data_IF_022959047104
#
_entry.id   IF_022959047104
#
_cell.length_a   1.000
_cell.length_b   1.000
_cell.length_c   1.000
_cell.angle_alpha   90.00
_cell.angle_beta   90.00
_cell.angle_gamma   90.00
#
_symmetry.space_group_name_H-M   'P 1'
#
loop_
_entity.id
_entity.type
_entity.pdbx_description
1 polymer ?
#
# COMPACT_ATOMS: atom_id res chain seq x y z
N UNK A 1 26.19 -4.23 -4.14
CA UNK A 1 25.11 -4.17 -4.52
C UNK A 1 24.09 -4.76 -5.08
N UNK A 2 23.60 -5.70 -3.81
CA UNK A 2 22.08 -6.54 -3.88
C UNK A 2 21.08 -5.66 -4.44
N UNK A 3 20.13 -6.05 -5.74
CA UNK A 3 19.44 -4.87 -5.90
C UNK A 3 18.13 -4.78 -4.98
N UNK A 4 18.32 -3.48 -4.57
CA UNK A 4 16.96 -3.56 -3.57
C UNK A 4 15.65 -3.61 -3.82
N UNK A 5 14.23 -4.13 -3.38
CA UNK A 5 13.07 -4.09 -3.42
C UNK A 5 12.31 -3.30 -2.53
N UNK A 6 11.10 -1.97 -2.73
CA UNK A 6 10.54 -1.29 -2.31
C UNK A 6 9.17 -1.59 -2.25
N UNK A 7 8.33 -1.61 -1.47
CA UNK A 7 6.97 -2.20 -1.69
C UNK A 7 6.34 -0.54 -1.11
N UNK A 8 5.41 0.35 -1.53
CA UNK A 8 4.35 1.38 -0.94
C UNK A 8 3.19 0.51 -0.56
N UNK A 9 3.02 0.38 1.03
CA UNK A 9 1.73 -0.15 0.80
C UNK A 9 1.06 0.92 1.41
N UNK A 10 0.03 1.36 1.13
CA UNK A 10 -1.19 2.56 1.43
C UNK A 10 -2.42 2.06 1.65
N UNK A 11 -2.89 2.90 2.52
CA UNK A 11 -4.51 3.45 2.67
C UNK A 11 -4.85 3.72 1.71
N UNK A 12 -6.32 2.79 1.01
CA UNK A 12 -7.06 3.34 0.08
C UNK A 12 -7.60 4.92 0.84
N UNK A 13 -7.96 5.56 -0.47
CA UNK A 13 -8.45 6.91 -0.54
C UNK A 13 -10.04 7.07 -0.06
N UNK A 14 -10.38 8.76 0.57
CA UNK A 14 -11.91 8.43 0.78
C UNK A 14 -12.97 7.89 0.26
N UNK A 15 -13.93 7.18 0.80
CA UNK A 15 -14.56 6.22 0.07
C UNK A 15 -16.17 6.84 0.31
N UNK A 16 -17.02 6.57 -0.59
CA UNK A 16 -18.38 6.63 -0.22
C UNK A 16 -19.08 6.25 0.69
N UNK A 17 -19.62 7.08 1.85
CA UNK A 17 -20.00 6.21 3.29
C UNK A 17 -20.96 4.88 3.04
N UNK A 18 -21.39 4.50 1.87
CA UNK A 18 -22.90 4.08 1.44
C UNK A 18 -22.28 2.23 0.23
N UNK A 19 -21.07 2.93 -0.20
CA UNK A 19 -20.75 2.35 -0.90
C UNK A 19 -19.33 1.54 -1.00
N UNK A 20 -18.90 0.47 -1.81
CA UNK A 20 -17.47 0.12 -1.78
C UNK A 20 -16.89 0.72 -3.07
N UNK A 21 -16.22 2.29 -3.17
CA UNK A 21 -16.12 3.21 -3.97
C UNK A 21 -15.39 4.30 -4.07
N UNK A 22 -14.37 4.94 -4.19
CA UNK A 22 -13.94 6.33 -3.64
C UNK A 22 -15.10 7.41 -3.92
N UNK A 23 -15.33 9.08 -2.81
CA UNK A 23 -15.39 9.82 -3.13
C UNK A 23 -15.17 10.56 -4.10
N UNK A 24 -15.81 11.81 -5.12
CA UNK A 24 -14.80 12.17 -5.66
C UNK A 24 -13.58 12.94 -5.51
N UNK A 25 -13.68 13.55 -3.47
CA UNK A 25 -12.89 13.91 -3.12
C UNK A 25 -11.06 13.08 -3.04
N UNK A 26 -11.94 11.86 -2.43
CA UNK A 26 -10.86 10.58 -2.48
C UNK A 26 -10.14 10.33 -4.10
N UNK A 27 -10.65 10.37 -4.63
CA UNK A 27 -10.44 9.77 -6.43
C UNK A 27 -9.11 11.32 -6.10
N UNK A 28 -9.68 12.62 -6.30
CA UNK A 28 -8.75 13.82 -6.44
C UNK A 28 -7.71 13.75 -5.83
N UNK A 29 -7.70 13.47 -4.60
CA UNK A 29 -6.58 13.59 -3.29
C UNK A 29 -5.97 12.88 -3.90
N UNK A 30 -6.36 11.66 -4.71
CA UNK A 30 -5.12 10.28 -4.83
C UNK A 30 -4.74 10.57 -6.00
N UNK A 31 -5.20 11.18 -7.28
CA UNK A 31 -4.28 11.69 -8.43
C UNK A 31 -2.96 13.02 -7.70
N UNK A 32 -4.12 13.47 -7.08
CA UNK A 32 -2.76 14.46 -6.40
C UNK A 32 -1.32 13.69 -5.91
N UNK A 33 -1.78 12.76 -5.00
CA UNK A 33 -0.83 11.91 -4.22
C UNK A 33 -0.13 11.21 -5.56
N UNK A 34 -0.33 10.94 -6.13
CA UNK A 34 0.00 10.20 -8.02
C UNK A 34 1.02 11.26 -8.60
N UNK A 35 0.38 12.83 -8.80
CA UNK A 35 1.37 13.42 -9.41
C UNK A 35 2.33 14.42 -8.53
N UNK A 36 2.27 13.86 -7.23
CA UNK A 36 3.43 14.68 -6.09
C UNK A 36 4.38 13.68 -6.08
N UNK A 37 4.67 12.36 -6.33
CA UNK A 37 5.00 11.10 -6.09
C UNK A 37 5.98 10.96 -7.33
N UNK A 38 6.02 11.36 -8.51
CA UNK A 38 6.13 11.08 -9.73
C UNK A 38 6.73 10.29 -10.06
N UNK A 39 6.27 8.97 -9.51
CA UNK A 39 7.15 7.96 -9.14
C UNK A 39 6.44 6.91 -10.71
N UNK A 40 6.83 5.93 -10.62
CA UNK A 40 6.82 4.91 -11.64
C UNK A 40 6.68 3.56 -10.46
N UNK A 41 6.11 2.96 -11.10
CA UNK A 41 5.78 1.23 -10.40
C UNK A 41 5.69 -0.08 -11.05
N UNK A 42 6.50 -0.75 -10.89
CA UNK A 42 6.23 -1.70 -12.10
C UNK A 42 5.78 -3.01 -11.75
N UNK A 43 5.20 -3.03 -10.47
CA UNK A 43 3.75 -3.62 -10.00
C UNK A 43 2.84 -3.23 -8.98
N UNK A 44 2.06 -3.79 -9.56
CA UNK A 44 0.58 -3.03 -8.73
C UNK A 44 -0.18 -4.29 -7.82
N UNK A 45 -0.21 -4.02 -6.97
CA UNK A 45 -1.26 -4.51 -5.73
C UNK A 45 -2.66 -4.12 -4.86
N UNK A 46 -3.73 -4.70 -5.21
CA UNK A 46 -4.95 -3.97 -4.45
C UNK A 46 -5.56 -5.02 -3.74
N UNK A 47 -6.26 -5.09 -2.32
CA UNK A 47 -7.24 -5.31 -1.88
C UNK A 47 -8.60 -5.70 -2.90
N UNK A 48 -9.30 -7.20 -2.45
CA UNK A 48 -10.44 -7.49 -3.62
C UNK A 48 -11.70 -6.18 -3.27
N UNK A 49 -11.22 -5.15 -2.55
CA UNK A 49 -12.15 -4.17 -2.47
C UNK A 49 -11.63 -3.08 -3.77
N UNK A 50 -13.46 -2.85 -3.91
CA UNK A 50 -13.38 -1.45 -4.99
C UNK A 50 -12.43 -0.37 -5.05
N UNK A 51 -13.06 0.01 -3.69
CA UNK A 51 -12.65 1.81 -4.02
C UNK A 51 -10.90 1.56 -3.45
N UNK A 52 -9.83 -0.20 -3.52
CA UNK A 52 -8.69 0.22 -3.20
C UNK A 52 -8.32 0.26 -5.06
N UNK A 53 -9.05 -0.58 -5.64
CA UNK A 53 -8.67 -0.88 -6.93
C UNK A 53 -8.75 0.65 -7.57
N UNK A 54 -9.77 1.10 -7.51
CA UNK A 54 -10.41 2.48 -7.87
C UNK A 54 -9.06 3.74 -7.34
N UNK A 55 -8.48 3.34 -6.18
CA UNK A 55 -7.24 4.51 -5.52
C UNK A 55 -5.94 4.44 -5.99
N UNK A 56 -5.40 2.50 -6.78
CA UNK A 56 -4.33 2.51 -7.34
C UNK A 56 -4.61 3.13 -8.83
N UNK A 57 -6.16 3.22 -9.37
CA UNK A 57 -6.18 3.45 -10.71
C UNK A 57 -6.01 4.74 -10.73
N UNK A 58 -6.56 5.80 -9.66
CA UNK A 58 -6.12 7.40 -9.80
C UNK A 58 -4.84 7.85 -9.38
N UNK A 59 -4.15 6.95 -8.52
CA UNK A 59 -2.46 7.41 -7.73
C UNK A 59 -2.03 7.12 -9.47
N UNK A 60 -2.41 6.24 -10.04
CA UNK A 60 -1.64 5.86 -11.24
C UNK A 60 -1.44 6.70 -12.58
N UNK A 61 -2.80 7.34 -13.04
CA UNK A 61 -3.46 8.33 -13.63
C UNK A 61 -2.75 9.28 -13.12
N UNK A 62 -2.60 10.11 -12.02
CA UNK A 62 -1.89 11.19 -11.25
C UNK A 62 -0.14 11.48 -11.66
N UNK A 63 0.39 10.03 -11.69
CA UNK A 63 1.76 9.85 -11.89
C UNK A 63 1.99 9.63 -13.31
N UNK A 64 0.86 10.06 -14.30
CA UNK A 64 1.07 9.91 -15.91
C UNK A 64 1.86 8.68 -16.27
N UNK A 65 1.38 7.46 -15.12
CA UNK A 65 2.67 6.28 -15.49
C UNK A 65 1.27 5.06 -16.26
N UNK A 66 2.28 4.73 -17.38
CA UNK A 66 1.94 3.59 -17.89
C UNK A 66 1.55 2.58 -16.77
N UNK A 67 0.65 1.80 -15.76
CA UNK A 67 0.98 1.46 -14.93
C UNK A 67 0.83 -0.21 -15.41
N UNK A 68 0.91 -1.45 -14.52
CA UNK A 68 0.43 -2.28 -14.70
C UNK A 68 -0.85 -2.79 -14.82
N UNK A 69 -2.13 -3.56 -14.83
CA UNK A 69 -2.84 -4.01 -13.86
C UNK A 69 -2.87 -4.00 -13.02
N UNK A 70 -3.58 -3.61 -12.15
CA UNK A 70 -3.39 -4.00 -10.94
C UNK A 70 -3.62 -5.79 -10.68
N UNK A 71 -3.02 -6.24 -9.65
CA UNK A 71 -3.22 -7.62 -9.63
C UNK A 71 -4.02 -7.29 -7.89
N UNK A 72 -5.43 -8.72 -7.81
CA UNK A 72 -5.66 -8.52 -6.55
C UNK A 72 -5.10 -9.75 -5.43
N UNK A 73 -4.64 -9.13 -4.45
CA UNK A 73 -3.65 -9.81 -3.66
C UNK A 73 -4.86 -10.17 -1.92
N UNK A 74 -5.53 -11.24 -1.78
CA UNK A 74 -6.00 -11.58 -0.71
C UNK A 74 -6.07 -11.04 0.64
N UNK A 75 -4.93 -11.54 0.67
CA UNK A 75 -3.86 -11.09 1.96
C UNK A 75 -4.10 -9.42 2.23
N UNK A 76 -3.99 -8.87 1.68
CA UNK A 76 -4.74 -7.31 1.55
C UNK A 76 -5.97 -6.96 2.45
N UNK A 77 -6.70 -8.11 2.79
CA UNK A 77 -7.66 -8.38 3.58
C UNK A 77 -7.95 -8.88 4.92
N UNK A 78 -7.13 -10.47 4.85
CA UNK A 78 -7.58 -11.34 5.37
C UNK A 78 -8.79 -11.83 5.54
N UNK A 79 -8.59 -13.22 5.17
CA UNK A 79 -10.19 -13.79 4.53
C UNK A 79 -11.11 -14.18 5.71
N UNK A 80 -10.81 -14.07 7.00
CA UNK A 80 -11.47 -13.89 8.35
C UNK A 80 -10.27 -14.06 9.45
N UNK A 81 -11.20 -13.66 10.77
CA UNK A 81 -10.20 -12.60 11.90
C UNK A 81 -8.93 -13.94 12.22
N UNK A 82 -8.68 -15.12 11.98
CA UNK A 82 -7.67 -16.04 12.08
C UNK A 82 -6.54 -15.81 11.46
N UNK A 83 -7.27 -14.91 9.71
CA UNK A 83 -5.85 -14.64 9.06
C UNK A 83 -5.46 -13.08 9.36
N UNK A 84 -6.52 -12.35 10.25
CA UNK A 84 -5.89 -10.97 10.51
C UNK A 84 -4.64 -10.78 11.89
N UNK A 85 -4.43 -12.20 11.90
CA UNK A 85 -3.12 -12.01 13.25
C UNK A 85 -2.38 -11.27 12.31
N UNK A 86 -1.21 -10.10 13.33
CA UNK A 86 -0.35 -9.42 13.23
C UNK A 86 0.72 -10.56 12.04
N UNK A 87 1.04 -11.51 12.49
CA UNK A 87 1.91 -12.43 11.81
C UNK A 87 1.77 -12.82 10.60
N UNK A 88 0.85 -13.18 10.28
CA UNK A 88 -0.48 -13.82 8.91
C UNK A 88 -0.35 -12.64 8.14
N UNK A 89 -0.45 -11.31 8.78
CA UNK A 89 -0.73 -9.87 7.87
C UNK A 89 0.55 -9.53 7.28
N UNK A 90 1.67 -10.17 8.31
CA UNK A 90 3.15 -9.36 8.26
C UNK A 90 3.64 -10.93 7.14
N UNK A 91 3.37 -11.71 7.27
CA UNK A 91 3.80 -12.47 6.17
C UNK A 91 3.28 -12.43 4.55
N UNK A 92 2.13 -12.28 4.94
CA UNK A 92 1.20 -12.10 3.23
C UNK A 92 1.87 -10.60 2.73
N UNK A 93 2.33 -9.87 3.55
CA UNK A 93 3.11 -8.16 2.87
C UNK A 93 4.44 -8.56 2.55
N UNK A 94 4.76 -9.41 3.60
CA UNK A 94 5.98 -9.65 2.92
C UNK A 94 6.78 -10.24 1.41
N UNK A 95 5.38 -11.49 1.49
CA UNK A 95 4.95 -12.23 -0.12
C UNK A 95 4.95 -11.37 -1.24
N UNK A 96 4.28 -9.72 -1.06
CA UNK A 96 4.17 -9.11 -1.93
C UNK A 96 5.75 -8.16 -1.94
N UNK A 97 6.16 -8.15 -1.39
CA UNK A 97 7.26 -7.52 -1.40
C UNK A 97 8.35 -8.41 -1.75
N UNK A 98 8.47 -9.69 -2.18
CA UNK A 98 9.12 -10.62 -2.36
C UNK A 98 8.92 -11.15 -4.03
N UNK A 99 7.50 -10.21 -4.34
CA UNK A 99 7.02 -10.27 -6.21
C UNK A 99 7.30 -9.07 -6.94
N UNK A 100 7.87 -7.77 -6.29
CA UNK A 100 8.39 -6.75 -6.53
C UNK A 100 9.80 -6.99 -7.38
N UNK A 101 9.68 -6.71 -8.52
CA UNK A 101 11.10 -6.82 -9.24
C UNK A 101 12.63 -6.37 -8.51
N UNK A 102 13.70 -7.03 -8.70
CA UNK A 102 14.86 -6.82 -8.13
C UNK A 102 15.20 -5.29 -8.68
N UNK A 103 15.87 -4.15 -7.93
CA UNK A 103 15.69 -2.88 -8.35
C UNK A 103 14.39 -1.96 -8.41
N UNK A 104 13.43 -2.96 -8.35
CA UNK A 104 12.09 -2.41 -8.73
C UNK A 104 11.13 -1.64 -7.70
N UNK A 105 9.99 -1.01 -8.07
CA UNK A 105 9.02 -0.70 -7.03
C UNK A 105 7.77 -1.22 -7.56
N UNK A 106 7.11 -1.33 -5.99
CA UNK A 106 5.82 -2.00 -5.95
C UNK A 106 4.25 -0.92 -5.57
N UNK A 107 3.35 -1.03 -5.88
CA UNK A 107 2.23 -0.16 -4.62
C UNK A 107 1.40 -1.38 -4.82
N UNK A 108 1.11 -1.01 -3.14
CA UNK A 108 0.17 -2.27 -2.59
C UNK A 108 -1.24 -0.75 -1.86
N UNK A 109 -2.74 -1.30 -2.55
CA UNK A 109 -3.64 -0.41 -1.92
C UNK A 109 -4.45 -1.45 -0.79
N UNK A 110 -4.26 -1.11 0.72
CA UNK A 110 -5.32 -1.86 1.29
C UNK A 110 -6.06 -1.06 2.59
N UNK A 111 -6.03 -1.34 4.00
CA UNK A 111 -6.89 -0.79 4.80
C UNK A 111 -6.18 -1.17 6.25
N UNK A 112 -6.65 0.17 6.32
CA UNK A 112 -6.84 0.53 8.34
C UNK A 112 -7.69 -0.68 8.84
N UNK A 113 -7.43 -1.06 10.02
CA UNK A 113 -6.45 -1.19 10.79
C UNK A 113 -5.07 -2.47 10.12
N UNK A 114 -5.28 -2.96 9.00
CA UNK A 114 -4.96 -4.51 8.80
C UNK A 114 -3.23 -4.15 8.33
N UNK A 115 -2.93 -2.72 7.55
CA UNK A 115 -1.58 -2.31 7.39
C UNK A 115 -0.85 -1.86 8.20
N UNK A 116 -1.51 -1.62 9.92
CA UNK A 116 -0.49 -1.16 11.19
C UNK A 116 -0.38 -2.34 11.54
N UNK A 117 -1.53 -3.47 11.40
CA UNK A 117 -1.55 -4.94 12.00
C UNK A 117 -0.09 -5.47 11.23
N UNK A 118 -0.11 -5.25 10.00
CA UNK A 118 0.99 -5.94 9.09
C UNK A 118 2.59 -5.86 9.65
N UNK A 119 2.61 -4.43 9.54
CA UNK A 119 3.82 -3.93 10.03
C UNK A 119 4.20 -4.22 11.66
N UNK A 120 3.05 -4.28 12.72
CA UNK A 120 3.44 -4.52 13.37
C UNK A 120 3.96 -6.41 14.14
N UNK A 121 3.15 -7.09 12.99
CA UNK A 121 3.65 -8.16 12.79
C UNK A 121 5.23 -8.59 12.48
N UNK A 122 5.38 -7.86 11.22
CA UNK A 122 7.04 -7.35 10.92
C UNK A 122 8.03 -6.91 11.34
N UNK A 123 7.74 -6.19 12.32
CA UNK A 123 8.75 -4.95 13.24
C UNK A 123 8.67 -5.12 14.33
N UNK A 124 7.31 -6.28 14.74
CA UNK A 124 7.30 -5.88 16.25
C UNK A 124 6.85 -4.73 17.04
N UNK A 125 6.33 -3.53 16.11
CA UNK A 125 6.41 -2.09 16.56
C UNK A 125 4.65 -1.88 16.03
N UNK A 126 3.96 -1.26 16.77
CA UNK A 126 2.55 -0.45 16.67
C UNK A 126 3.08 0.37 16.21
N UNK A 127 2.22 1.06 15.20
CA UNK A 127 2.48 2.54 14.82
C UNK A 127 0.65 3.31 15.24
N UNK A 128 0.31 4.43 14.72
CA UNK A 128 -0.23 5.10 14.93
C UNK A 128 -1.22 4.63 13.71
N UNK A 129 -2.70 4.47 13.71
CA UNK A 129 -3.79 4.74 12.74
C UNK A 129 -3.47 5.32 11.27
N UNK A 130 -3.50 5.27 10.23
CA UNK A 130 -2.76 5.49 9.28
C UNK A 130 -3.95 6.48 8.22
N UNK A 131 -4.22 7.62 7.93
CA UNK A 131 -5.46 8.56 7.42
C UNK A 131 -5.01 8.12 5.82
N UNK A 132 -6.00 8.43 5.43
CA UNK A 132 -6.45 8.02 3.97
C UNK A 132 -5.46 8.08 3.05
N UNK A 133 -4.98 7.77 2.01
CA UNK A 133 -3.66 7.99 0.97
C UNK A 133 -2.13 7.42 2.03
N UNK A 134 -2.21 8.03 3.30
CA UNK A 134 -1.25 7.68 4.09
C UNK A 134 -0.85 5.74 3.87
N UNK A 135 0.56 5.63 4.42
CA UNK A 135 0.89 4.20 4.46
C UNK A 135 2.23 4.08 5.15
N UNK A 136 2.74 3.58 4.51
CA UNK A 136 4.40 2.49 4.57
C UNK A 136 5.12 2.38 3.43
N UNK A 137 6.50 2.51 3.54
CA UNK A 137 7.14 1.65 2.69
C UNK A 137 8.12 1.02 3.39
N UNK A 138 8.38 -0.39 2.87
CA UNK A 138 9.15 -1.56 2.96
C UNK A 138 9.85 -1.85 2.01
N UNK A 139 11.27 -1.43 2.59
CA UNK A 139 12.44 -1.67 2.13
C UNK A 139 13.07 -2.88 2.42
N UNK A 140 13.34 -3.93 1.16
CA UNK A 140 14.58 -4.73 1.48
C UNK A 140 16.13 -4.18 1.26
N UNK A 141 16.72 -4.58 2.22
CA UNK A 141 17.79 -3.91 1.95
C UNK A 141 19.16 -5.13 1.60
N UNK A 142 20.15 -4.55 1.04
CA UNK A 142 21.43 -5.56 0.87
C UNK A 142 21.74 -6.81 1.59
N UNK A 143 21.36 -6.64 3.01
CA UNK A 143 21.65 -7.66 4.22
C UNK A 143 20.81 -8.48 4.17
N UNK A 144 19.48 -8.80 3.27
CA UNK A 144 18.14 -8.95 3.86
C UNK A 144 17.38 -8.87 4.92
N UNK A 145 17.48 -7.08 5.25
CA UNK A 145 17.04 -6.94 6.59
C UNK A 145 15.95 -5.68 5.85
N UNK A 146 14.67 -6.16 7.11
CA UNK A 146 13.63 -5.54 6.37
C UNK A 146 13.18 -4.33 6.97
N UNK A 147 13.41 -2.51 6.35
CA UNK A 147 13.14 -1.61 6.41
C UNK A 147 11.79 -1.26 6.29
N UNK A 148 11.53 -0.29 6.92
CA UNK A 148 9.47 -0.04 7.10
C UNK A 148 9.55 1.63 7.91
N UNK A 149 9.15 2.30 6.81
CA UNK A 149 8.94 3.78 7.01
C UNK A 149 7.79 3.96 6.59
N UNK A 150 7.20 4.93 7.55
CA UNK A 150 5.99 5.58 7.58
C UNK A 150 5.37 6.81 6.37
N UNK A 151 4.47 6.59 5.64
CA UNK A 151 4.35 7.65 4.81
C UNK A 151 3.17 8.35 5.06
N UNK A 152 3.54 9.76 5.97
CA UNK A 152 2.31 10.23 6.61
C UNK A 152 2.21 11.51 5.54
N UNK A 153 1.03 11.75 5.12
CA UNK A 153 0.96 13.22 4.53
C UNK A 153 1.31 14.13 6.21
N UNK A 154 2.15 15.10 5.71
CA UNK A 154 2.41 16.15 6.78
C UNK A 154 1.07 16.82 6.47
N UNK A 155 0.30 17.08 7.86
CA UNK A 155 -0.79 18.23 7.90
C UNK A 155 -0.11 19.64 7.28
N UNK A 156 -1.20 20.07 6.09
CA UNK A 156 -0.95 21.19 5.65
C UNK A 156 -0.97 22.06 6.78
N UNK A 157 0.21 22.58 7.37
CA UNK A 157 0.72 23.49 8.13
C UNK A 157 0.41 25.19 7.31
#
# INVERSE_FOLDING_TARGET
>A
MVPMRALELRRHGEREPEADRLSAEGRARAEDLGRRLGARWDVVFVSPARRAAETAAAILRGAGAEAPSPEVAPGLLGEGEEDRTPERLGAAVSELLARVPTGGRGLAIGHTPLIERAVLGLTGTQIAPLRELEGVVLVEGDDGGLRVEELRDAPDV
#
